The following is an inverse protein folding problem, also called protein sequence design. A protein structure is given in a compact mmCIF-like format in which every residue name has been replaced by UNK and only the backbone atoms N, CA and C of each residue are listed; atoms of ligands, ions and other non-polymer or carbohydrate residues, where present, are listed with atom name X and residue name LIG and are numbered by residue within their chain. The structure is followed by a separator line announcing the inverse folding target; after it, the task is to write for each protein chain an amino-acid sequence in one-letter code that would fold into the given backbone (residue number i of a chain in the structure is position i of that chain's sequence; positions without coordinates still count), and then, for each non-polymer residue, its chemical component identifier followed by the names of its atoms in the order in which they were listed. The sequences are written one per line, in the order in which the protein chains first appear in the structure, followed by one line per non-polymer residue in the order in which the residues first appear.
data_IF_851487209257
#
_entry.id   IF_851487209257
#
_cell.length_a   1.000
_cell.length_b   1.000
_cell.length_c   1.000
_cell.angle_alpha   90.00
_cell.angle_beta   90.00
_cell.angle_gamma   90.00
#
_symmetry.space_group_name_H-M   'P 1'
#
loop_
_entity.id
_entity.type
_entity.pdbx_description
1 polymer ?
#
# COMPACT_ATOMS: atom_id res chain seq x y z
N UNK A 1 3.55 -9.58 -9.59
CA UNK A 1 3.58 -10.49 -8.71
C UNK A 1 2.46 -10.97 -7.96
N UNK A 2 2.13 -12.67 -8.18
CA UNK A 2 1.25 -13.02 -7.64
C UNK A 2 1.33 -13.35 -6.22
N UNK A 3 0.53 -13.56 -5.61
CA UNK A 3 0.42 -13.96 -3.76
C UNK A 3 -0.61 -14.83 -3.47
N UNK A 4 -0.13 -16.06 -3.18
CA UNK A 4 -0.97 -16.80 -2.64
C UNK A 4 -1.46 -17.19 -1.39
N UNK A 5 -2.39 -16.66 -1.29
CA UNK A 5 -3.15 -17.13 0.01
C UNK A 5 -3.83 -18.02 0.66
N UNK A 6 -3.72 -18.96 1.40
CA UNK A 6 -4.44 -20.10 2.06
C UNK A 6 -5.76 -19.33 2.60
N UNK A 7 -7.17 -20.02 1.99
CA UNK A 7 -8.38 -19.88 2.59
C UNK A 7 -8.20 -20.35 4.06
N UNK A 8 -9.13 -18.84 5.14
CA UNK A 8 -9.16 -19.27 6.11
C UNK A 8 -10.28 -20.35 6.09
N UNK A 9 -9.86 -21.10 7.53
CA UNK A 9 -10.93 -22.57 7.52
C UNK A 9 -12.27 -21.86 8.66
N UNK A 10 -11.15 -21.33 9.56
CA UNK A 10 -12.39 -20.33 10.09
C UNK A 10 -12.77 -19.20 10.49
N UNK A 11 -14.11 -18.09 11.00
CA UNK A 11 -14.23 -17.34 10.01
C UNK A 11 -14.74 -16.29 10.89
N UNK A 12 -14.92 -16.75 12.75
CA UNK A 12 -14.82 -15.71 13.57
C UNK A 12 -13.56 -14.41 13.44
N UNK A 13 -14.26 -13.39 13.95
CA UNK A 13 -12.97 -12.17 14.15
C UNK A 13 -12.05 -12.77 14.79
N UNK A 14 -11.47 -13.08 15.60
CA UNK A 14 -10.07 -14.02 16.71
C UNK A 14 -9.56 -14.63 15.13
N UNK A 15 -10.11 -15.90 14.61
CA UNK A 15 -9.37 -16.29 13.53
C UNK A 15 -8.98 -15.72 12.60
N UNK A 16 -9.87 -15.16 12.10
CA UNK A 16 -9.42 -13.86 10.71
C UNK A 16 -8.03 -13.77 10.97
N UNK A 17 -8.64 -12.29 12.37
CA UNK A 17 -7.09 -11.45 12.86
C UNK A 17 -5.89 -12.83 13.25
N UNK A 18 -6.38 -13.82 13.42
CA UNK A 18 -5.02 -14.85 13.22
C UNK A 18 -4.16 -15.15 12.23
N UNK A 19 -5.45 -15.81 11.38
CA UNK A 19 -5.06 -16.04 9.60
C UNK A 19 -4.51 -14.83 9.04
N UNK A 20 -4.94 -13.48 8.98
CA UNK A 20 -4.03 -12.68 8.56
C UNK A 20 -2.53 -11.71 9.11
N UNK A 21 -2.72 -12.07 10.69
CA UNK A 21 -1.20 -12.03 11.10
C UNK A 21 -0.09 -13.16 10.53
N UNK A 22 -0.74 -14.38 10.04
CA UNK A 22 0.18 -15.30 9.84
C UNK A 22 0.33 -15.18 8.47
N UNK A 23 -0.71 -14.65 7.77
CA UNK A 23 -0.13 -14.43 5.95
C UNK A 23 1.21 -12.76 6.12
N UNK A 24 0.71 -12.57 7.01
CA UNK A 24 1.75 -10.98 7.39
C UNK A 24 3.27 -11.89 7.67
N UNK A 25 3.14 -12.73 8.52
CA UNK A 25 4.35 -13.21 8.97
C UNK A 25 5.22 -14.20 7.68
N UNK A 26 4.08 -14.58 6.67
CA UNK A 26 4.91 -15.10 5.53
C UNK A 26 4.84 -14.10 4.21
N UNK A 27 5.15 -12.62 4.67
CA UNK A 27 5.21 -11.57 3.90
C UNK A 27 4.55 -11.41 2.53
N UNK A 28 3.19 -11.72 3.49
CA UNK A 28 2.15 -11.01 2.16
C UNK A 28 1.79 -9.73 2.44
N UNK A 29 1.61 -8.44 1.42
CA UNK A 29 1.73 -7.11 2.33
C UNK A 29 0.19 -7.33 2.56
N UNK A 30 -0.42 -6.04 3.50
CA UNK A 30 -1.54 -5.71 4.62
C UNK A 30 -2.40 -5.79 3.29
N UNK A 31 -2.26 -5.06 2.04
CA UNK A 31 -2.58 -4.14 0.93
C UNK A 31 -3.49 -5.84 -0.12
N UNK A 32 -2.69 -6.72 0.18
CA UNK A 32 -3.18 -7.95 -0.72
C UNK A 32 -4.07 -8.88 0.18
N UNK A 33 -3.82 -8.71 1.46
CA UNK A 33 -4.81 -9.18 2.70
C UNK A 33 -6.33 -8.59 2.34
N UNK A 34 -6.15 -7.28 2.48
CA UNK A 34 -7.24 -6.68 2.34
C UNK A 34 -8.05 -6.65 1.42
N UNK A 35 -7.46 -6.75 0.40
CA UNK A 35 -8.13 -7.25 -1.05
C UNK A 35 -8.72 -8.61 -1.33
N UNK A 36 -7.96 -9.42 -0.97
CA UNK A 36 -8.54 -10.91 -0.76
C UNK A 36 -9.76 -10.78 0.59
N UNK A 37 -9.93 -10.17 1.61
CA UNK A 37 -11.10 -9.92 2.52
C UNK A 37 -12.24 -9.16 1.56
N UNK A 38 -12.00 -8.43 0.75
CA UNK A 38 -13.06 -7.44 0.41
C UNK A 38 -13.73 -8.34 -1.04
N UNK A 39 -12.72 -9.50 -1.63
CA UNK A 39 -13.20 -10.24 -2.99
C UNK A 39 -13.89 -11.19 -1.83
N UNK A 40 -13.51 -11.91 -1.00
CA UNK A 40 -13.90 -12.60 -0.27
C UNK A 40 -15.61 -12.78 0.21
N UNK A 41 -15.90 -10.97 0.11
CA UNK A 41 -17.45 -10.78 0.35
C UNK A 41 -18.49 -10.93 -0.81
N UNK A 42 -18.35 -11.33 -1.68
CA UNK A 42 -18.92 -11.17 -2.73
C UNK A 42 -19.10 -12.74 -3.05
N UNK A 43 -18.46 -13.98 -1.82
CA UNK A 43 -18.74 -15.10 -1.66
C UNK A 43 -20.10 -15.75 -0.58
N UNK A 44 -20.58 -16.53 -0.93
CA UNK A 44 -21.72 -17.07 0.30
C UNK A 44 -21.06 -16.79 1.74
N UNK A 45 -20.98 -15.55 2.44
CA UNK A 45 -20.83 -15.73 3.80
C UNK A 45 -21.88 -15.70 4.27
N UNK A 46 -22.04 -15.47 5.92
CA UNK A 46 -23.26 -15.20 6.41
C UNK A 46 -22.82 -13.52 6.99
N UNK A 47 -24.42 -13.30 7.43
CA UNK A 47 -24.10 -11.96 8.32
C UNK A 47 -22.79 -11.65 9.54
N UNK A 48 -22.58 -12.26 10.32
CA UNK A 48 -21.86 -12.56 11.18
C UNK A 48 -20.09 -12.81 10.48
N UNK A 49 -20.17 -13.48 9.13
CA UNK A 49 -18.80 -13.77 8.86
C UNK A 49 -18.43 -12.51 7.84
N UNK A 50 -18.86 -11.86 7.32
CA UNK A 50 -19.32 -10.33 6.55
C UNK A 50 -18.97 -9.59 7.84
N UNK A 51 -19.61 -9.44 8.95
CA UNK A 51 -19.07 -8.57 9.92
C UNK A 51 -17.55 -8.38 10.57
N UNK A 52 -17.71 -9.89 10.85
CA UNK A 52 -15.86 -10.32 10.99
C UNK A 52 -14.92 -10.07 10.10
N UNK A 53 -14.83 -10.23 8.43
CA UNK A 53 -14.05 -9.76 7.40
C UNK A 53 -13.86 -8.51 7.24
N UNK A 54 -14.86 -7.73 7.67
CA UNK A 54 -14.81 -6.04 7.51
C UNK A 54 -13.95 -5.66 8.56
N UNK A 55 -14.33 -6.19 10.09
CA UNK A 55 -13.43 -5.38 10.81
C UNK A 55 -11.68 -5.63 10.94
N UNK A 56 -11.66 -7.41 9.55
CA UNK A 56 -10.43 -7.28 10.03
C UNK A 56 -9.48 -6.61 8.82
N UNK A 57 -10.15 -6.47 8.15
CA UNK A 57 -9.93 -5.85 6.84
C UNK A 57 -9.52 -3.91 7.50
N UNK A 58 -10.55 -3.12 8.36
CA UNK A 58 -10.68 -1.77 8.86
C UNK A 58 -9.29 -1.73 9.37
N UNK A 59 -9.10 -2.83 10.56
CA UNK A 59 -7.93 -2.70 11.75
C UNK A 59 -6.59 -2.84 10.43
N UNK A 60 -6.74 -3.93 9.31
CA UNK A 60 -5.20 -3.82 8.49
C UNK A 60 -5.06 -2.21 7.71
N UNK A 61 -6.33 -1.73 7.16
CA UNK A 61 -6.26 -0.34 6.74
C UNK A 61 -5.51 0.64 7.74
N UNK A 62 -6.34 0.13 8.76
CA UNK A 62 -5.71 1.44 10.34
C UNK A 62 -4.50 1.55 10.41
N UNK A 63 -3.78 0.37 10.28
CA UNK A 63 -2.78 -0.03 10.64
C UNK A 63 -1.49 1.04 9.32
N UNK A 64 -1.96 0.76 8.26
CA UNK A 64 -1.63 1.33 6.88
C UNK A 64 -1.60 3.14 6.98
N UNK A 65 -3.08 3.43 7.18
CA UNK A 65 -3.15 4.41 7.66
C UNK A 65 -2.84 5.60 9.18
N UNK A 66 -2.61 5.39 9.86
CA UNK A 66 -1.77 5.22 11.24
C UNK A 66 -0.01 5.52 10.69
N UNK A 67 0.14 4.82 10.11
CA UNK A 67 1.71 5.14 9.55
C UNK A 67 1.84 6.60 8.74
N UNK A 68 0.99 6.55 8.03
CA UNK A 68 1.12 7.92 7.07
C UNK A 68 0.79 8.70 7.83
N UNK A 69 -0.25 9.02 8.84
CA UNK A 69 -0.59 10.17 9.59
C UNK A 69 0.41 10.36 10.99
N UNK A 70 1.30 9.13 11.24
CA UNK A 70 1.94 9.52 12.06
C UNK A 70 3.79 9.90 11.49
N UNK A 71 4.06 9.72 9.98
CA UNK A 71 4.78 9.55 9.73
C UNK A 71 4.85 11.20 8.62
N UNK A 72 3.80 11.89 8.69
CA UNK A 72 3.49 13.20 8.65
C UNK A 72 3.72 14.13 9.53
N UNK A 73 3.35 13.39 10.86
CA UNK A 73 3.73 14.15 12.13
C UNK A 73 4.86 14.36 11.98
N UNK A 74 5.65 13.16 12.15
CA UNK A 74 7.21 13.34 12.23
C UNK A 74 8.06 13.41 11.48
N UNK A 75 7.56 13.93 10.54
CA UNK A 75 8.23 14.70 9.15
C UNK A 75 8.04 16.07 9.79
N UNK A 76 6.98 16.48 10.02
CA UNK A 76 7.18 17.95 10.12
C UNK A 76 7.90 18.41 11.37
N UNK A 77 8.27 17.22 12.12
CA UNK A 77 8.70 17.96 13.60
C UNK A 77 10.88 17.51 12.92
N UNK A 78 10.73 17.11 11.67
CA UNK A 78 12.12 17.34 10.93
C UNK A 78 12.90 15.82 11.65
N UNK A 79 12.33 14.89 12.05
CA UNK A 79 12.65 13.38 11.82
C UNK A 79 12.49 13.03 10.76
N UNK A 80 13.54 12.86 9.41
CA UNK A 80 13.05 12.54 8.19
C UNK A 80 13.12 11.17 7.88
N UNK A 81 14.16 10.66 8.69
CA UNK A 81 14.68 9.60 8.62
C UNK A 81 13.25 8.07 9.42
N UNK A 82 13.12 8.87 10.13
CA UNK A 82 12.10 8.19 10.94
C UNK A 82 10.42 7.92 9.86
N UNK A 83 10.39 9.12 9.38
CA UNK A 83 9.36 9.08 8.49
C UNK A 83 9.67 8.55 7.45
N UNK A 84 10.59 8.33 6.94
CA UNK A 84 10.62 7.07 5.71
C UNK A 84 10.60 5.98 6.25
N UNK A 85 11.21 5.47 7.45
CA UNK A 85 10.67 4.53 7.78
C UNK A 85 9.18 3.80 7.85
N UNK A 86 8.60 4.68 8.57
CA UNK A 86 6.61 5.13 8.26
C UNK A 86 6.67 4.10 7.19
N UNK A 87 7.06 5.30 6.03
CA UNK A 87 6.49 5.79 4.71
C UNK A 87 6.93 4.03 3.77
N UNK A 88 7.84 3.91 3.76
CA UNK A 88 8.54 2.61 3.51
C UNK A 88 7.90 1.23 3.83
N UNK A 89 7.20 1.28 5.08
CA UNK A 89 6.42 0.07 5.30
C UNK A 89 5.13 0.29 4.80
N UNK A 90 4.29 1.14 4.37
CA UNK A 90 3.55 1.26 3.58
C UNK A 90 3.94 1.09 2.35
N UNK A 91 4.82 1.22 1.53
CA UNK A 91 5.19 0.92 0.17
C UNK A 91 5.27 -0.85 0.10
N UNK A 92 5.82 -1.40 1.25
CA UNK A 92 6.50 -2.92 1.41
C UNK A 92 4.67 -3.20 1.51
N UNK A 93 3.70 -3.07 2.08
CA UNK A 93 2.63 -3.41 2.08
C UNK A 93 1.68 -3.18 0.91
N UNK A 94 2.37 -2.23 0.08
CA UNK A 94 1.83 -2.08 -1.09
C UNK A 94 0.42 -1.23 -1.05
N UNK A 95 0.29 -0.29 0.04
CA UNK A 95 -0.70 0.55 0.53
C UNK A 95 -1.08 1.05 -1.11
N UNK A 96 -2.41 1.41 -1.88
CA UNK A 96 -2.76 1.99 -2.91
C UNK A 96 -3.63 3.18 -2.89
N UNK A 97 -3.07 4.05 -1.98
CA UNK A 97 -3.21 5.64 -1.79
C UNK A 97 -1.80 5.94 -2.37
N UNK A 98 -1.83 7.28 -2.91
CA UNK A 98 -0.46 8.09 -3.53
C UNK A 98 0.53 8.49 -2.12
N UNK A 99 -0.56 8.98 -1.19
CA UNK A 99 0.65 9.49 0.35
C UNK A 99 2.09 8.87 0.19
N UNK A 100 2.18 7.83 1.19
CA UNK A 100 3.81 7.14 1.27
C UNK A 100 4.82 7.64 -0.04
N UNK A 101 4.27 6.99 -1.51
CA UNK A 101 4.83 7.15 -2.23
C UNK A 101 5.66 8.80 -3.18
N UNK A 102 4.15 9.87 -2.78
CA UNK A 102 4.81 10.99 -3.02
C UNK A 102 5.64 11.77 -2.22
N UNK A 103 5.97 11.20 -0.84
CA UNK A 103 6.44 11.73 0.27
C UNK A 103 7.85 11.38 0.08
N UNK A 104 7.91 10.16 -0.26
CA UNK A 104 9.25 9.46 -0.43
C UNK A 104 10.02 9.79 -1.65
N UNK A 105 9.15 10.13 -2.54
CA UNK A 105 9.63 10.98 -4.16
C UNK A 105 10.03 12.21 -3.59
N UNK A 106 9.68 12.66 -2.84
CA UNK A 106 10.06 14.21 -2.49
C UNK A 106 11.27 14.16 -1.85
N UNK A 107 11.45 13.43 -0.61
CA UNK A 107 12.36 13.27 0.12
C UNK A 107 13.60 12.95 -0.95
N UNK A 108 13.45 12.06 -1.14
CA UNK A 108 14.60 10.53 -1.62
C UNK A 108 15.25 11.92 -3.13
N UNK A 109 14.43 12.41 -3.98
CA UNK A 109 14.75 13.55 -5.06
C UNK A 109 15.80 14.73 -4.38
N UNK A 110 15.55 15.40 -3.08
CA UNK A 110 15.89 16.40 -2.10
C UNK A 110 17.12 15.82 -1.97
N UNK A 111 17.72 14.58 -1.66
CA UNK A 111 18.69 13.62 -1.20
C UNK A 111 19.57 13.48 -2.28
N UNK A 112 18.69 13.11 -3.22
CA UNK A 112 19.77 13.13 -5.07
C UNK A 112 19.69 11.50 -4.42
N UNK A 113 19.24 10.75 -4.16
CA UNK A 113 18.59 9.42 -3.96
C UNK A 113 17.86 8.92 -5.34
N UNK A 114 17.88 9.01 -6.47
CA UNK A 114 17.30 9.05 -7.81
C UNK A 114 17.02 8.11 -8.01
N UNK A 115 17.17 7.16 -7.67
CA UNK A 115 16.98 5.39 -7.97
C UNK A 115 16.06 5.37 -6.87
N UNK A 116 15.98 5.17 -5.55
CA UNK A 116 14.74 5.37 -4.33
C UNK A 116 13.66 5.69 -4.72
N UNK A 117 13.69 7.56 -5.09
CA UNK A 117 12.64 8.31 -6.00
C UNK A 117 11.83 7.64 -6.90
N UNK A 118 12.46 6.67 -7.87
CA UNK A 118 11.98 6.25 -8.94
C UNK A 118 11.46 4.69 -8.98
N UNK A 119 12.24 4.21 -7.58
CA UNK A 119 11.88 2.94 -7.58
C UNK A 119 10.37 2.68 -6.88
N UNK A 120 9.99 3.91 -5.63
CA UNK A 120 8.90 4.27 -5.19
C UNK A 120 7.46 4.69 -6.19
N UNK A 121 8.00 5.37 -7.11
CA UNK A 121 7.12 5.77 -8.12
C UNK A 121 6.68 4.78 -8.74
N UNK A 122 7.56 3.56 -9.54
CA UNK A 122 7.32 2.58 -10.40
C UNK A 122 6.31 1.17 -9.43
N UNK A 123 7.28 1.21 -8.07
CA UNK A 123 5.97 0.85 -7.19
C UNK A 123 4.37 1.37 -7.18
N UNK A 124 3.83 2.00 -7.04
CA UNK A 124 2.80 3.08 -7.34
C UNK A 124 2.14 2.94 -8.29
N UNK A 125 3.09 2.68 -9.94
CA UNK A 125 2.21 2.49 -10.74
C UNK A 125 1.61 1.30 -11.24
N UNK A 126 2.79 0.27 -10.66
CA UNK A 126 2.35 -1.07 -10.59
C UNK A 126 0.49 -1.44 -10.02
N UNK A 127 0.38 -0.55 -9.19
CA UNK A 127 -0.60 -0.76 -7.80
C UNK A 127 -1.53 -0.29 -8.83
N UNK A 128 -1.39 0.89 -9.33
CA UNK A 128 -2.44 1.43 -10.12
C UNK A 128 -2.87 1.04 -11.48
N UNK A 129 -1.83 0.18 -12.02
CA UNK A 129 -2.42 -0.04 -13.30
C UNK A 129 -2.94 -1.74 -12.58
N UNK A 130 -2.89 -2.36 -11.93
CA UNK A 130 -3.87 -3.86 -11.35
C UNK A 130 -5.21 -3.06 -10.85
N UNK A 131 -4.85 -1.96 -10.55
CA UNK A 131 -6.46 -1.34 -10.09
C UNK A 131 -7.38 -0.89 -11.09
N UNK A 132 -6.47 -0.26 -12.11
CA UNK A 132 -7.02 0.38 -13.10
C UNK A 132 -7.91 -0.87 -14.05
N UNK A 133 -7.08 -2.19 -14.29
CA UNK A 133 -7.15 -3.13 -14.85
C UNK A 133 -8.51 -3.99 -14.33
N UNK A 134 -8.82 -3.94 -12.87
CA UNK A 134 -9.66 -4.52 -12.51
C UNK A 134 -11.04 -3.92 -12.28
N UNK A 135 -11.30 -2.22 -12.64
CA UNK A 135 -11.87 -1.76 -12.72
C UNK A 135 -12.54 -1.21 -11.21
N UNK A 136 -11.27 -1.50 -9.69
CA UNK A 136 -11.84 -1.52 -8.57
C UNK A 136 -11.53 -0.11 -8.09
N UNK A 137 -10.51 0.62 -8.94
CA UNK A 137 -9.56 1.75 -8.14
C UNK A 137 -10.41 2.91 -7.82
N UNK A 138 -9.29 3.60 -7.02
CA UNK A 138 -10.10 5.30 -6.42
C UNK A 138 -10.75 6.09 -8.15
N UNK A 139 -11.53 6.70 -7.99
CA UNK A 139 -11.97 7.52 -9.15
C UNK A 139 -11.04 8.11 -9.87
N UNK A 140 -9.72 8.21 -9.03
CA UNK A 140 -8.46 9.46 -9.38
C UNK A 140 -7.49 8.64 -9.89
N UNK A 141 -7.21 7.13 -10.12
CA UNK A 141 -6.34 6.16 -10.14
C UNK A 141 -5.74 6.42 -11.24
N UNK A 142 -6.71 6.73 -12.76
CA UNK A 142 -6.08 7.22 -13.76
C UNK A 142 -5.35 8.11 -13.98
N UNK A 143 -5.31 9.74 -13.46
CA UNK A 143 -4.90 10.51 -13.34
C UNK A 143 -3.49 10.59 -12.46
N UNK A 144 -3.38 9.89 -11.02
CA UNK A 144 -2.36 9.78 -10.01
C UNK A 144 -1.28 8.70 -11.06
N UNK A 145 -1.60 7.97 -11.96
CA UNK A 145 -0.85 6.88 -13.00
C UNK A 145 -0.14 7.83 -13.55
N UNK A 146 -0.85 8.55 -14.58
CA UNK A 146 -0.13 9.34 -15.86
C UNK A 146 0.57 10.57 -15.27
N UNK A 147 0.27 10.59 -13.89
CA UNK A 147 1.31 11.70 -12.80
C UNK A 147 2.54 11.25 -12.54
N UNK A 148 2.24 10.57 -11.77
CA UNK A 148 3.72 9.05 -11.67
C UNK A 148 4.80 8.82 -12.66
N UNK A 149 4.05 8.12 -13.66
CA UNK A 149 4.57 7.94 -15.10
C UNK A 149 5.54 9.26 -15.38
N UNK A 150 4.72 10.74 -15.57
CA UNK A 150 5.41 11.20 -15.86
C UNK A 150 6.80 12.26 -14.07
N UNK A 151 6.39 11.87 -13.47
CA UNK A 151 7.34 11.97 -12.48
C UNK A 151 8.91 10.72 -12.81
N UNK A 152 8.73 9.47 -12.65
CA UNK A 152 9.12 8.67 -13.00
C UNK A 152 10.51 8.80 -14.64
N UNK A 153 10.07 9.53 -15.45
CA UNK A 153 10.10 9.57 -16.92
C UNK A 153 11.45 10.75 -15.92
N UNK A 154 11.00 12.65 -15.77
CA UNK A 154 11.75 13.47 -15.34
C UNK A 154 12.87 13.18 -14.32
N UNK A 155 12.86 11.69 -13.59
CA UNK A 155 13.72 11.37 -12.54
C UNK A 155 15.00 10.81 -13.28
N UNK A 156 14.06 9.72 -14.64
CA UNK A 156 15.14 9.40 -15.07
C UNK A 156 16.00 10.20 -15.96
N UNK A 157 15.47 10.78 -16.87
CA UNK A 157 16.25 12.18 -17.48
C UNK A 157 16.90 12.76 -16.22
N UNK A 158 16.76 13.43 -15.13
CA UNK A 158 17.43 14.36 -14.35
C UNK A 158 19.13 12.99 -13.83
N UNK A 159 18.32 11.46 -13.84
CA UNK A 159 19.78 10.42 -13.44
C UNK A 159 20.50 10.79 -14.37
N UNK A 160 20.14 10.25 -15.82
CA UNK A 160 21.42 10.67 -16.44
C UNK A 160 22.38 11.89 -16.63
N UNK A 161 21.86 12.92 -16.33
CA UNK A 161 22.61 13.57 -16.23
C UNK A 161 23.57 14.24 -15.21
N UNK A 162 23.40 13.30 -14.34
CA UNK A 162 23.95 13.49 -12.81
C UNK A 162 25.82 12.18 -13.58
#
# INVERSE_FOLDING_TARGET
MTWVLTEPVKRTEKDLLQWADEQIVNSVPRQVIWNYLLDWENRKLSSEEKKASMKVASHLLDVMVDRNLNGKTIETQGEVDKAIALYEENVSDLFEGDFPYDRLRIIYTKRKQLTEAIRVCRTFVKITDILIQKGSGRSDSNLKHDKFMSWIEKLEDQQRLM
#
